data_IF_774478919242
#
_entry.id   IF_774478919242
#
_cell.length_a   1.000
_cell.length_b   1.000
_cell.length_c   1.000
_cell.angle_alpha   90.00
_cell.angle_beta   90.00
_cell.angle_gamma   90.00
#
_symmetry.space_group_name_H-M   'P 1'
#
loop_
_entity.id
_entity.type
_entity.pdbx_description
1 polymer ?
#
# COMPACT_ATOMS: atom_id res chain seq x y z
N UNK A 1 23.52 8.89 77.96
CA UNK A 1 21.55 7.98 77.49
C UNK A 1 21.77 8.79 76.01
N UNK A 2 21.87 8.46 75.08
CA UNK A 2 21.92 8.81 73.81
C UNK A 2 21.15 7.67 73.09
N UNK A 3 19.43 8.06 72.84
CA UNK A 3 18.30 7.75 72.13
C UNK A 3 18.66 7.57 70.77
N UNK A 4 19.35 6.15 70.18
CA UNK A 4 19.36 6.39 68.80
C UNK A 4 18.00 5.51 67.96
N UNK A 5 17.69 6.83 66.94
CA UNK A 5 15.78 6.00 66.62
C UNK A 5 16.31 5.88 64.94
N UNK A 6 16.12 4.38 65.17
CA UNK A 6 16.22 3.98 63.93
C UNK A 6 14.86 4.66 63.01
N UNK A 7 15.47 5.21 61.43
CA UNK A 7 14.42 5.29 60.73
C UNK A 7 14.60 4.29 59.58
N UNK A 8 13.48 3.04 59.93
CA UNK A 8 12.93 2.16 58.70
C UNK A 8 12.81 3.14 57.59
N UNK A 9 13.53 2.90 56.37
CA UNK A 9 13.26 3.84 55.01
C UNK A 9 12.54 2.38 54.21
N UNK A 10 11.15 2.54 54.59
CA UNK A 10 10.34 1.28 53.32
C UNK A 10 10.61 1.97 51.67
N UNK A 11 11.02 0.92 51.09
CA UNK A 11 11.58 1.29 49.98
C UNK A 11 10.23 0.59 49.06
N UNK A 12 9.10 1.57 48.72
CA UNK A 12 8.27 1.19 47.67
C UNK A 12 8.94 0.78 46.15
N UNK A 13 9.14 -0.13 45.44
CA UNK A 13 9.44 -0.38 44.83
C UNK A 13 8.14 -0.59 44.15
N UNK A 14 7.50 0.87 43.09
CA UNK A 14 6.84 0.36 42.15
C UNK A 14 7.11 -0.26 40.61
N UNK A 15 6.75 -1.69 40.68
CA UNK A 15 7.05 -2.17 39.08
C UNK A 15 5.70 -1.40 38.54
N UNK A 16 6.23 -0.71 37.58
CA UNK A 16 4.85 -0.39 36.53
C UNK A 16 5.32 -1.19 35.33
N UNK A 17 3.67 -1.96 35.29
CA UNK A 17 3.53 -3.28 34.85
C UNK A 17 3.67 -2.16 33.30
N UNK A 18 4.68 -2.57 32.11
CA UNK A 18 4.60 -1.67 30.89
C UNK A 18 3.52 -2.63 30.25
N UNK A 19 2.54 -2.14 30.44
CA UNK A 19 1.21 -2.95 29.09
C UNK A 19 1.62 -2.44 28.17
N UNK A 20 2.26 -4.37 27.16
CA UNK A 20 2.17 -3.47 25.53
C UNK A 20 0.66 -3.92 25.11
N UNK A 21 0.19 -2.75 25.00
CA UNK A 21 -0.96 -2.91 24.12
C UNK A 21 -0.50 -3.40 22.56
N UNK A 22 -1.37 -4.74 22.02
CA UNK A 22 -0.65 -5.10 21.03
C UNK A 22 -1.42 -3.93 19.74
N UNK A 23 -0.65 -2.90 19.31
CA UNK A 23 -1.00 -1.93 18.25
C UNK A 23 -1.76 -2.55 17.45
N UNK A 24 -2.85 -2.19 17.74
CA UNK A 24 -4.14 -2.74 16.77
C UNK A 24 -3.79 -2.12 15.29
N UNK A 25 -3.10 -2.84 13.77
CA UNK A 25 -2.36 -2.59 12.65
C UNK A 25 -3.39 -2.10 12.25
N UNK A 26 -3.64 -0.76 11.70
CA UNK A 26 -4.50 0.47 11.19
C UNK A 26 -4.49 -0.58 9.89
N UNK A 27 -5.85 -1.15 9.85
CA UNK A 27 -6.51 -1.94 8.79
C UNK A 27 -6.58 -0.84 7.43
N UNK A 28 -5.03 -0.78 6.49
CA UNK A 28 -5.04 0.02 5.10
C UNK A 28 -5.91 -0.71 4.33
N UNK A 29 -6.62 -0.13 3.40
CA UNK A 29 -7.37 -0.32 2.07
C UNK A 29 -7.05 0.04 0.86
N UNK A 30 -7.43 -0.30 0.02
CA UNK A 30 -6.98 0.32 -1.47
C UNK A 30 -7.86 1.39 -1.26
N UNK A 31 -7.09 2.20 -2.22
CA UNK A 31 -7.24 3.57 -2.25
C UNK A 31 -8.12 4.00 -3.34
N UNK A 32 -9.23 4.65 -3.21
CA UNK A 32 -9.93 4.75 -4.93
C UNK A 32 -9.70 6.49 -5.50
N UNK A 33 -8.80 6.26 -6.21
CA UNK A 33 -8.42 7.18 -7.63
C UNK A 33 -9.24 7.78 -8.70
N UNK A 34 -9.48 9.13 -8.61
CA UNK A 34 -9.73 10.01 -9.69
C UNK A 34 -8.43 10.51 -10.26
N UNK A 35 -9.19 11.31 -11.87
CA UNK A 35 -8.28 11.54 -12.43
C UNK A 35 -7.25 12.79 -11.51
N UNK A 36 -8.00 13.99 -11.07
CA UNK A 36 -7.45 14.51 -10.20
C UNK A 36 -6.37 14.37 -9.11
N UNK A 37 -6.43 13.34 -8.53
CA UNK A 37 -6.26 12.53 -7.21
C UNK A 37 -5.06 11.63 -7.81
N UNK A 38 -4.87 11.01 -8.91
CA UNK A 38 -3.47 10.22 -9.96
C UNK A 38 -2.42 11.25 -10.37
N UNK A 39 -3.20 12.03 -11.05
CA UNK A 39 -2.30 13.76 -11.50
C UNK A 39 -1.73 14.16 -10.15
N UNK A 40 -2.22 14.06 -8.92
CA UNK A 40 -1.06 14.26 -7.74
C UNK A 40 -0.56 13.18 -6.86
N UNK A 41 -0.84 12.00 -6.85
CA UNK A 41 -0.41 11.10 -5.73
C UNK A 41 0.97 9.91 -6.95
N UNK A 42 0.63 9.85 -7.91
CA UNK A 42 0.40 8.83 -8.75
C UNK A 42 1.57 9.75 -10.11
N UNK A 43 0.92 10.32 -10.91
CA UNK A 43 1.57 10.50 -12.07
C UNK A 43 1.04 11.59 -12.85
N UNK A 44 2.08 13.21 -12.98
CA UNK A 44 0.95 14.20 -13.76
C UNK A 44 1.39 14.22 -15.10
N UNK A 45 0.67 13.46 -16.08
CA UNK A 45 1.40 13.28 -17.17
C UNK A 45 0.94 14.36 -18.04
N UNK A 46 0.13 15.54 -17.70
CA UNK A 46 0.00 17.20 -18.22
C UNK A 46 0.97 17.94 -17.81
N UNK A 47 1.94 17.60 -16.66
CA UNK A 47 3.29 18.79 -16.67
C UNK A 47 4.24 18.05 -17.21
N UNK A 48 3.74 16.85 -17.61
CA UNK A 48 5.57 15.71 -17.87
C UNK A 48 4.82 14.86 -18.68
N UNK A 49 4.73 15.77 -20.21
CA UNK A 49 4.26 14.13 -20.80
C UNK A 49 5.58 13.38 -21.67
N UNK A 50 6.58 13.58 -21.57
CA UNK A 50 7.52 13.03 -22.02
C UNK A 50 8.08 12.13 -21.30
N UNK A 51 8.25 12.06 -19.88
CA UNK A 51 9.20 11.66 -19.01
C UNK A 51 7.89 10.98 -17.86
N UNK A 52 8.17 9.77 -17.65
CA UNK A 52 7.92 9.43 -16.40
C UNK A 52 8.07 9.85 -15.11
N UNK A 53 7.35 9.99 -14.20
CA UNK A 53 8.13 10.42 -13.11
C UNK A 53 6.86 10.28 -11.90
N UNK A 54 7.16 9.29 -10.98
CA UNK A 54 5.88 9.14 -9.99
C UNK A 54 6.23 10.46 -8.84
N UNK A 55 5.00 10.54 -8.09
CA UNK A 55 5.00 11.55 -7.56
C UNK A 55 4.83 10.87 -6.22
N UNK A 56 4.67 9.24 -5.92
CA UNK A 56 4.54 8.85 -4.27
C UNK A 56 5.83 8.89 -3.58
N UNK A 57 5.83 8.63 -2.30
CA UNK A 57 7.07 8.54 -1.16
C UNK A 57 7.02 6.99 -1.00
N UNK A 58 6.49 6.20 -1.85
CA UNK A 58 6.61 4.37 -1.05
C UNK A 58 6.23 3.53 -2.90
N UNK A 59 6.52 2.81 -3.05
CA UNK A 59 6.07 2.22 -4.51
C UNK A 59 4.44 1.45 -4.28
N UNK A 60 3.67 1.32 -5.64
CA UNK A 60 2.67 1.53 -5.53
C UNK A 60 1.97 0.34 -6.20
N UNK A 61 0.87 -0.18 -6.28
CA UNK A 61 -0.30 -1.23 -7.60
C UNK A 61 -1.26 0.18 -7.70
N UNK A 62 -1.80 -0.01 -9.26
CA UNK A 62 -2.69 0.61 -9.16
C UNK A 62 -3.52 -0.23 -10.17
N UNK A 63 -4.55 -0.66 -9.54
CA UNK A 63 -5.47 -1.91 -9.94
C UNK A 63 -6.84 -0.71 -11.19
N UNK A 64 -6.94 -1.08 -12.53
CA UNK A 64 -8.27 -0.82 -13.22
C UNK A 64 -9.27 -2.00 -13.32
N UNK A 65 -10.16 -1.47 -12.99
CA UNK A 65 -10.94 -2.24 -12.13
C UNK A 65 -12.52 -1.57 -13.19
N UNK A 66 -13.79 -2.73 -13.27
CA UNK A 66 -14.76 -1.76 -13.53
C UNK A 66 -15.46 -2.97 -12.29
N UNK A 67 -16.82 -2.56 -11.64
CA UNK A 67 -17.50 -2.77 -10.95
C UNK A 67 -18.45 -3.90 -11.10
N UNK A 68 -18.66 -4.39 -12.83
CA UNK A 68 -19.52 -5.73 -13.22
C UNK A 68 -18.07 -6.47 -13.82
N UNK A 69 -17.21 -6.16 -13.97
CA UNK A 69 -15.99 -7.37 -14.38
C UNK A 69 -15.88 -8.27 -13.48
N UNK A 70 -16.18 -9.71 -13.84
CA UNK A 70 -15.99 -10.93 -12.91
C UNK A 70 -14.77 -11.11 -12.57
N UNK A 71 -13.72 -11.33 -13.34
CA UNK A 71 -12.25 -11.25 -13.09
C UNK A 71 -11.53 -10.42 -11.40
N UNK A 72 -11.95 -9.27 -11.73
CA UNK A 72 -11.53 -7.94 -10.76
C UNK A 72 -12.24 -8.49 -9.58
N UNK A 73 -13.47 -8.90 -9.79
CA UNK A 73 -13.92 -9.86 -8.44
C UNK A 73 -13.55 -10.82 -7.19
N UNK A 74 -12.21 -11.40 -8.28
CA UNK A 74 -11.70 -12.17 -7.84
C UNK A 74 -9.84 -12.13 -7.56
N UNK A 75 -9.57 -10.59 -8.13
CA UNK A 75 -8.48 -10.32 -7.42
C UNK A 75 -8.77 -8.89 -6.54
N UNK A 76 -9.93 -8.22 -6.05
CA UNK A 76 -10.23 -7.58 -5.21
C UNK A 76 -10.14 -7.71 -3.85
N UNK A 77 -10.34 -8.71 -2.99
CA UNK A 77 -9.88 -9.37 -1.83
C UNK A 77 -8.61 -9.59 -1.85
N UNK A 78 -8.02 -9.97 -2.81
CA UNK A 78 -6.56 -10.44 -2.66
C UNK A 78 -5.71 -8.92 -2.43
N UNK A 79 -6.52 -7.78 -2.97
CA UNK A 79 -5.49 -6.68 -3.42
C UNK A 79 -5.67 -5.53 -1.67
N UNK A 80 -6.89 -6.11 -1.15
CA UNK A 80 -7.63 -5.87 0.14
C UNK A 80 -6.77 -6.38 1.28
N UNK A 81 -6.49 -7.70 1.19
CA UNK A 81 -5.76 -8.46 2.49
C UNK A 81 -4.12 -7.82 1.94
N UNK A 82 -3.46 -7.67 0.65
CA UNK A 82 -2.21 -7.08 0.41
C UNK A 82 -1.78 -5.82 0.81
N UNK A 83 -3.16 -4.94 0.71
CA UNK A 83 -3.28 -3.62 1.50
C UNK A 83 -2.83 -3.73 2.76
N UNK A 84 -3.84 -4.40 3.75
CA UNK A 84 -3.61 -4.31 4.97
C UNK A 84 -2.02 -5.18 5.70
N UNK A 85 -1.40 -5.94 4.58
CA UNK A 85 -0.05 -6.69 4.92
C UNK A 85 1.31 -5.92 4.62
N UNK A 86 0.75 -5.43 3.70
CA UNK A 86 2.13 -4.14 3.01
C UNK A 86 1.80 -3.03 2.94
N UNK A 87 0.55 -2.43 3.73
CA UNK A 87 0.40 -0.92 3.76
C UNK A 87 1.32 -0.19 4.57
N UNK A 88 2.57 -0.08 5.19
CA UNK A 88 3.27 0.46 5.59
C UNK A 88 4.40 0.34 4.35
N UNK A 89 3.97 0.00 3.55
CA UNK A 89 5.66 -0.54 2.40
C UNK A 89 5.33 -0.10 0.77
N UNK A 90 3.81 -0.03 1.06
CA UNK A 90 3.40 0.36 -0.54
C UNK A 90 1.92 1.11 -0.70
N UNK A 91 1.71 0.92 -1.35
CA UNK A 91 0.08 1.89 -1.65
C UNK A 91 -0.64 0.75 -2.49
N UNK A 92 -1.67 0.82 -2.51
CA UNK A 92 -2.77 -0.23 -2.94
C UNK A 92 -3.85 0.89 -3.74
N UNK A 93 -3.33 1.45 -4.86
CA UNK A 93 -4.50 2.15 -5.60
C UNK A 93 -5.56 1.54 -6.71
N UNK A 94 -6.89 1.78 -6.59
CA UNK A 94 -7.92 1.48 -7.64
C UNK A 94 -8.76 2.91 -8.42
N UNK A 95 -8.78 2.39 -9.86
CA UNK A 95 -9.52 3.32 -10.60
C UNK A 95 -10.62 2.62 -11.26
N UNK A 96 -11.87 2.66 -10.90
CA UNK A 96 -12.67 2.11 -11.85
C UNK A 96 -12.81 3.27 -13.11
N UNK A 97 -12.61 2.50 -14.24
CA UNK A 97 -12.04 2.42 -15.70
C UNK A 97 -13.64 3.54 -15.97
N UNK A 98 -15.01 2.81 -15.87
CA UNK A 98 -16.10 3.51 -16.39
C UNK A 98 -16.39 5.07 -15.65
N UNK A 99 -15.79 5.28 -14.29
CA UNK A 99 -15.08 6.46 -14.27
C UNK A 99 -14.55 7.09 -14.26
N UNK A 100 -13.14 6.86 -14.47
CA UNK A 100 -12.37 7.29 -14.82
C UNK A 100 -11.54 7.01 -15.90
N UNK A 101 -12.62 7.06 -17.79
CA UNK A 101 -12.60 6.50 -18.76
C UNK A 101 -11.24 7.31 -19.57
N UNK A 102 -10.63 8.63 -19.26
CA UNK A 102 -9.69 9.38 -20.04
C UNK A 102 -8.22 8.70 -19.73
N UNK A 103 -8.32 8.27 -17.79
CA UNK A 103 -7.17 7.35 -17.26
C UNK A 103 -6.89 6.40 -17.85
N UNK A 104 -8.49 5.43 -18.24
CA UNK A 104 -8.26 4.23 -19.10
C UNK A 104 -7.50 4.02 -20.39
N UNK A 105 -7.90 5.33 -21.23
CA UNK A 105 -7.64 5.78 -22.19
C UNK A 105 -5.91 6.28 -22.19
N UNK A 106 -5.52 6.76 -21.27
CA UNK A 106 -3.88 7.05 -21.32
C UNK A 106 -3.22 6.22 -20.93
N UNK A 107 -3.67 5.14 -20.60
CA UNK A 107 -2.87 3.80 -19.85
C UNK A 107 -2.82 2.88 -20.99
N UNK A 108 -4.09 2.78 -22.01
CA UNK A 108 -3.89 1.86 -23.07
C UNK A 108 -4.96 0.56 -22.45
N UNK A 109 -6.01 0.84 -21.60
CA UNK A 109 -6.71 -0.33 -20.84
C UNK A 109 -7.51 -0.88 -21.80
N UNK A 110 -7.03 -2.26 -22.45
CA UNK A 110 -7.94 -2.70 -23.73
C UNK A 110 -9.09 -3.97 -22.92
N UNK A 111 -8.23 -4.42 -21.25
CA UNK A 111 -9.07 -5.47 -20.72
C UNK A 111 -8.50 -4.96 -19.15
N UNK A 112 -9.31 -5.22 -18.63
CA UNK A 112 -9.78 -5.61 -16.68
C UNK A 112 -9.92 -6.82 -16.48
N UNK A 113 -9.35 -7.23 -15.09
CA UNK A 113 -8.44 -6.14 -14.63
C UNK A 113 -6.88 -5.87 -15.16
N UNK A 114 -6.29 -4.51 -15.04
CA UNK A 114 -5.19 -4.44 -15.53
C UNK A 114 -4.50 -3.45 -14.17
N UNK A 115 -3.15 -4.17 -13.87
CA UNK A 115 -2.12 -4.01 -13.00
C UNK A 115 -1.22 -2.96 -13.30
N UNK A 116 -0.73 -2.03 -12.18
CA UNK A 116 0.22 -1.07 -12.76
C UNK A 116 1.22 -1.35 -11.84
N UNK A 117 2.08 -2.08 -11.48
CA UNK A 117 3.30 -2.53 -10.51
C UNK A 117 4.49 -1.20 -10.86
N UNK A 118 4.66 0.17 -9.78
CA UNK A 118 4.89 1.54 -9.56
C UNK A 118 6.79 1.22 -8.78
N UNK A 119 7.29 1.05 -9.12
CA UNK A 119 8.91 1.37 -8.18
C UNK A 119 9.37 2.52 -7.95
N UNK A 120 9.96 3.05 -7.01
CA UNK A 120 10.28 4.10 -6.67
C UNK A 120 10.72 4.90 -7.61
N UNK A 121 11.95 4.15 -8.39
CA UNK A 121 13.19 4.76 -9.48
C UNK A 121 13.09 3.99 -10.78
N UNK A 122 12.38 3.24 -10.80
CA UNK A 122 12.03 2.82 -12.75
C UNK A 122 10.57 2.92 -12.94
N UNK A 123 10.39 2.51 -14.52
CA UNK A 123 9.48 2.84 -15.15
C UNK A 123 8.21 1.80 -14.45
N UNK A 124 7.00 2.04 -14.56
CA UNK A 124 6.00 1.30 -14.62
C UNK A 124 5.91 -0.57 -15.25
N UNK A 125 5.89 -1.68 -14.64
CA UNK A 125 5.25 -2.92 -15.07
C UNK A 125 3.97 -2.88 -15.35
N UNK A 126 3.35 -3.52 -16.46
CA UNK A 126 2.07 -3.82 -16.46
C UNK A 126 1.95 -5.48 -16.62
N UNK A 127 0.80 -5.97 -16.26
CA UNK A 127 0.16 -6.85 -15.83
C UNK A 127 -1.47 -7.15 -16.29
N UNK A 128 -1.87 -8.11 -17.41
CA UNK A 128 -3.03 -7.93 -17.48
C UNK A 128 -3.96 -9.60 -17.31
N UNK A 129 -5.38 -9.33 -16.37
CA UNK A 129 -6.13 -10.47 -15.91
C UNK A 129 -5.60 -10.83 -14.80
N UNK A 130 -6.82 -11.66 -14.34
CA UNK A 130 -6.91 -12.06 -12.95
C UNK A 130 -5.34 -13.17 -12.25
N UNK A 131 -4.73 -11.97 -11.66
CA UNK A 131 -3.18 -12.56 -11.00
C UNK A 131 -3.83 -13.22 -9.73
N UNK A 132 -2.86 -14.92 -9.22
CA UNK A 132 -2.95 -15.56 -8.11
C UNK A 132 -2.62 -14.02 -6.93
N UNK A 133 -2.92 -14.52 -5.77
CA UNK A 133 -1.80 -13.89 -4.57
C UNK A 133 -0.44 -13.99 -4.55
N UNK A 134 0.26 -15.45 -5.14
CA UNK A 134 1.54 -15.21 -5.01
C UNK A 134 2.48 -14.84 -5.81
N UNK A 135 1.94 -14.65 -7.39
CA UNK A 135 2.14 -13.72 -8.22
C UNK A 135 2.15 -12.40 -7.93
N UNK A 136 1.49 -11.89 -7.24
CA UNK A 136 1.54 -10.13 -6.69
C UNK A 136 2.23 -10.11 -5.30
N UNK A 137 2.70 -11.42 -4.59
CA UNK A 137 3.45 -11.00 -3.68
C UNK A 137 4.93 -11.43 -4.22
N UNK A 138 5.28 -12.25 -4.92
CA UNK A 138 6.14 -11.91 -6.19
C UNK A 138 6.76 -10.86 -6.58
N UNK A 139 5.54 -9.89 -7.35
CA UNK A 139 6.12 -8.60 -8.00
C UNK A 139 6.55 -7.73 -6.88
N UNK A 140 5.35 -7.16 -5.26
CA UNK A 140 6.01 -6.57 -4.50
C UNK A 140 7.21 -6.83 -3.88
N UNK A 141 7.53 -8.30 -3.60
CA UNK A 141 8.56 -8.34 -2.87
C UNK A 141 9.84 -8.18 -3.71
N UNK A 142 9.72 -8.56 -4.94
CA UNK A 142 11.31 -9.06 -6.21
C UNK A 142 11.40 -7.50 -6.52
N UNK A 143 9.92 -6.76 -7.04
CA UNK A 143 10.25 -5.67 -8.00
C UNK A 143 9.74 -4.35 -7.65
N UNK A 144 8.67 -4.13 -6.61
CA UNK A 144 8.41 -3.31 -5.79
C UNK A 144 9.36 -2.92 -4.68
N UNK A 145 9.73 -3.44 -3.37
CA UNK A 145 10.44 -3.44 -2.67
C UNK A 145 12.18 -4.30 -2.73
N UNK A 146 12.15 -4.51 -3.66
CA UNK A 146 13.97 -5.16 -4.21
C UNK A 146 14.58 -6.37 -2.81
N UNK A 147 13.19 -6.55 -1.89
CA UNK A 147 13.90 -7.50 -1.24
C UNK A 147 14.69 -8.94 -2.04
N UNK A 148 15.49 -9.19 -1.32
CA UNK A 148 16.69 -10.03 -1.97
C UNK A 148 15.99 -11.40 -1.62
N UNK A 149 15.72 -12.45 -2.43
CA UNK A 149 14.98 -13.72 -2.80
C UNK A 149 15.91 -14.44 -1.82
N UNK A 150 15.57 -15.38 -0.57
CA UNK A 150 15.97 -15.76 0.35
C UNK A 150 16.15 -17.12 0.30
#
# INVERSE_FOLDING_TARGET
MKRITTLLVALLIVLAASSTEPQSKKSVKPIELTKATFLEKVFNYENNPEEWKYNGDKPAIVDFYATWCGPCRITSPILKDLAAEYGDDIYVYKIDVDKEPELAAMFGVQSIPMFLFIPMNEKPQVAMGALPRKSFKEAIDTFLLKKEAL
#
